data_IF_906629827810
#
_entry.id   IF_906629827810
#
_cell.length_a   1.000
_cell.length_b   1.000
_cell.length_c   1.000
_cell.angle_alpha   90.00
_cell.angle_beta   90.00
_cell.angle_gamma   90.00
#
_symmetry.space_group_name_H-M   'P 1'
#
loop_
_entity.id
_entity.type
_entity.pdbx_description
1 polymer ?
#
# COMPACT_ATOMS: atom_id res chain seq x y z
N UNK A 1 -27.67 -14.52 -19.30
CA UNK A 1 -27.20 -14.16 -18.29
C UNK A 1 -28.63 -14.27 -17.59
N UNK A 2 -28.28 -15.52 -16.51
CA UNK A 2 -29.38 -15.41 -15.67
C UNK A 2 -29.09 -14.36 -14.15
N UNK A 3 -29.49 -13.22 -14.15
CA UNK A 3 -29.66 -12.43 -12.60
C UNK A 3 -29.97 -13.57 -11.84
N UNK A 4 -29.39 -14.04 -10.94
CA UNK A 4 -29.72 -14.69 -9.53
C UNK A 4 -30.26 -13.09 -8.68
N UNK A 5 -31.29 -13.24 -8.69
CA UNK A 5 -32.32 -11.73 -7.81
C UNK A 5 -31.60 -11.86 -6.61
N UNK A 6 -31.26 -10.68 -5.57
CA UNK A 6 -30.74 -11.56 -4.27
C UNK A 6 -31.97 -11.35 -2.81
N UNK A 7 -32.96 -10.95 -4.17
CA UNK A 7 -34.32 -11.57 -3.35
C UNK A 7 -34.78 -12.75 -3.06
N UNK A 8 -33.94 -13.65 -3.72
CA UNK A 8 -34.40 -15.09 -3.40
C UNK A 8 -33.31 -15.97 -2.28
N UNK A 9 -32.68 -14.73 -2.15
CA UNK A 9 -31.44 -15.13 -0.91
C UNK A 9 -31.76 -15.11 0.39
N UNK A 10 -33.42 -14.56 0.58
CA UNK A 10 -33.75 -13.87 1.59
C UNK A 10 -34.95 -14.32 2.23
N UNK A 11 -35.13 -15.38 1.66
CA UNK A 11 -36.59 -16.25 1.68
C UNK A 11 -36.08 -17.65 2.88
N UNK A 12 -36.85 -16.79 4.10
CA UNK A 12 -36.59 -18.17 4.84
C UNK A 12 -38.04 -18.62 4.99
N UNK A 13 -38.13 -19.29 4.31
CA UNK A 13 -38.91 -20.37 3.77
C UNK A 13 -38.38 -21.69 4.06
N UNK A 14 -38.96 -22.49 5.15
CA UNK A 14 -38.46 -23.44 6.05
C UNK A 14 -38.03 -25.03 4.47
N UNK A 15 -36.77 -25.81 4.63
CA UNK A 15 -36.69 -27.05 4.43
C UNK A 15 -36.39 -26.75 2.81
N UNK A 16 -34.40 -26.48 2.74
CA UNK A 16 -33.85 -26.90 2.04
C UNK A 16 -32.49 -26.61 1.91
N UNK A 17 -31.60 -27.79 3.04
CA UNK A 17 -30.23 -27.25 3.05
C UNK A 17 -29.85 -26.60 1.81
N UNK A 18 -29.02 -24.92 2.20
CA UNK A 18 -28.03 -24.49 0.93
C UNK A 18 -26.43 -24.62 2.17
N UNK A 19 -25.67 -25.46 2.56
CA UNK A 19 -24.98 -25.27 2.84
C UNK A 19 -24.43 -24.13 2.00
N UNK A 20 -24.62 -22.72 2.61
CA UNK A 20 -23.63 -21.52 1.78
C UNK A 20 -21.92 -21.51 2.91
N UNK A 21 -21.64 -22.37 2.31
CA UNK A 21 -19.94 -22.35 2.51
C UNK A 21 -19.53 -21.28 1.40
N UNK A 22 -20.40 -19.82 1.47
CA UNK A 22 -19.52 -18.98 1.26
C UNK A 22 -18.67 -18.41 1.85
N UNK A 23 -18.16 -18.48 3.57
CA UNK A 23 -17.17 -17.83 3.84
C UNK A 23 -15.59 -18.01 3.17
N UNK A 24 -15.22 -17.52 1.89
CA UNK A 24 -14.78 -17.86 1.39
C UNK A 24 -13.52 -16.22 2.83
N UNK A 25 -12.94 -16.80 3.05
CA UNK A 25 -12.12 -16.28 4.52
C UNK A 25 -10.77 -16.03 3.97
N UNK A 26 -10.79 -15.81 2.99
CA UNK A 26 -9.32 -15.42 2.32
C UNK A 26 -9.56 -14.08 1.74
N UNK A 27 -9.42 -13.17 2.69
CA UNK A 27 -9.44 -11.63 2.35
C UNK A 27 -8.66 -11.40 1.64
N UNK A 28 -7.50 -12.18 1.14
CA UNK A 28 -6.27 -11.90 -0.18
C UNK A 28 -6.60 -12.14 -1.25
N UNK A 29 -7.79 -12.70 -1.74
CA UNK A 29 -8.42 -12.90 -2.81
C UNK A 29 -9.84 -12.22 -3.55
N UNK A 30 -9.85 -11.60 -2.27
CA UNK A 30 -11.63 -10.58 -2.58
C UNK A 30 -10.92 -9.48 -4.06
N UNK A 31 -11.84 -9.59 -4.58
CA UNK A 31 -12.17 -7.77 -6.04
C UNK A 31 -11.56 -6.86 -5.19
N UNK A 32 -12.19 -6.61 -3.89
CA UNK A 32 -12.26 -5.07 -3.21
C UNK A 32 -10.43 -4.82 -2.82
N UNK A 33 -10.53 -6.35 -2.22
CA UNK A 33 -8.43 -5.66 -1.43
C UNK A 33 -7.68 -5.88 -2.83
N UNK A 34 -7.50 -6.13 -4.26
CA UNK A 34 -7.46 -5.87 -5.06
C UNK A 34 -7.43 -4.15 -5.82
N UNK A 35 -8.48 -3.73 -5.61
CA UNK A 35 -8.43 -2.50 -5.99
C UNK A 35 -8.13 -1.59 -4.64
N UNK A 36 -7.96 -2.00 -3.22
CA UNK A 36 -7.36 -1.19 -2.47
C UNK A 36 -5.98 -0.96 -2.39
N UNK A 37 -5.80 -2.17 -3.02
CA UNK A 37 -3.82 -2.17 -2.67
C UNK A 37 -3.45 -1.41 -4.47
N UNK A 38 -4.31 -1.16 -5.22
CA UNK A 38 -3.92 -0.47 -6.53
C UNK A 38 -3.95 0.75 -6.14
N UNK A 39 -4.96 0.78 -5.42
CA UNK A 39 -5.27 2.51 -5.22
C UNK A 39 -4.35 3.04 -4.54
N UNK A 40 -3.64 2.02 -3.15
CA UNK A 40 -2.52 2.88 -2.50
C UNK A 40 -1.02 2.57 -2.71
N UNK A 41 -1.03 1.78 -4.04
CA UNK A 41 0.41 1.67 -5.07
C UNK A 41 0.37 3.35 -5.36
N UNK A 42 -1.06 3.60 -6.15
CA UNK A 42 -1.17 4.97 -6.69
C UNK A 42 -1.31 6.14 -5.85
N UNK A 43 -1.02 6.02 -4.92
CA UNK A 43 -0.83 7.45 -3.92
C UNK A 43 0.02 6.98 -3.62
N UNK A 44 1.05 6.49 -2.90
CA UNK A 44 2.76 6.03 -2.92
C UNK A 44 3.45 6.86 -3.90
N UNK A 45 3.13 5.98 -4.80
CA UNK A 45 3.88 6.44 -6.34
C UNK A 45 3.46 8.38 -6.05
N UNK A 46 2.43 8.88 -6.30
CA UNK A 46 2.29 10.14 -6.17
C UNK A 46 2.83 10.99 -5.41
N UNK A 47 2.75 10.12 -4.11
CA UNK A 47 3.38 10.97 -2.87
C UNK A 47 5.01 11.03 -3.19
N UNK A 48 5.70 10.03 -3.97
CA UNK A 48 7.05 9.73 -4.32
C UNK A 48 7.30 10.66 -5.33
N UNK A 49 5.87 10.89 -5.84
CA UNK A 49 6.90 12.07 -7.31
C UNK A 49 7.04 13.39 -6.60
N UNK A 50 6.44 13.96 -5.29
CA UNK A 50 6.46 14.95 -5.11
C UNK A 50 7.36 15.46 -4.03
N UNK A 51 8.66 14.34 -3.76
CA UNK A 51 9.65 14.34 -3.27
C UNK A 51 11.14 15.28 -4.03
N UNK A 52 11.86 15.50 -3.86
CA UNK A 52 13.00 15.79 -4.73
C UNK A 52 13.30 14.90 -4.79
N UNK A 53 14.68 15.09 -5.75
CA UNK A 53 15.33 13.95 -6.18
C UNK A 53 16.58 13.30 -4.87
N UNK A 54 16.99 14.17 -4.38
CA UNK A 54 18.05 13.48 -3.06
C UNK A 54 17.01 12.77 -2.15
N UNK A 55 15.65 13.60 -1.79
CA UNK A 55 14.97 12.20 -1.15
C UNK A 55 14.12 11.11 -1.48
N UNK A 56 13.97 11.01 -3.09
CA UNK A 56 13.91 9.60 -3.48
C UNK A 56 15.22 8.71 -3.61
N UNK A 57 15.98 9.63 -3.82
CA UNK A 57 17.37 8.70 -4.07
C UNK A 57 17.64 7.81 -2.49
N UNK A 58 17.56 9.05 -1.52
CA UNK A 58 17.58 8.39 -0.30
C UNK A 58 16.55 7.41 0.12
N UNK A 59 15.54 7.55 -0.18
CA UNK A 59 14.47 6.33 -0.02
C UNK A 59 14.38 4.79 -0.67
N UNK A 60 15.06 5.37 -2.37
CA UNK A 60 15.09 4.09 -2.86
C UNK A 60 16.28 3.40 -2.34
N UNK A 61 17.40 3.68 -1.73
CA UNK A 61 19.01 3.08 -1.27
C UNK A 61 18.37 2.28 0.05
N UNK A 62 17.69 3.22 0.77
CA UNK A 62 17.11 2.61 1.91
C UNK A 62 16.20 1.40 2.05
N UNK A 63 15.06 1.62 1.13
CA UNK A 63 14.04 0.19 1.14
C UNK A 63 14.62 -0.22 0.12
N UNK A 64 14.81 -0.41 -1.29
CA UNK A 64 14.98 -1.02 -2.43
C UNK A 64 16.28 -1.83 -2.26
N UNK A 65 17.46 -1.21 -2.11
CA UNK A 65 18.52 -1.37 -1.66
C UNK A 65 19.52 -1.84 -0.19
N UNK A 66 18.27 -1.76 0.78
CA UNK A 66 18.81 -2.48 2.13
C UNK A 66 19.61 -1.45 2.67
N UNK A 67 19.87 -0.56 2.44
CA UNK A 67 21.11 0.39 2.69
C UNK A 67 20.82 0.70 3.99
N UNK A 68 21.82 0.57 4.96
CA UNK A 68 21.83 1.35 6.29
C UNK A 68 22.18 2.82 6.06
N UNK A 69 21.71 3.79 7.32
CA UNK A 69 22.43 5.15 6.69
C UNK A 69 23.61 5.77 6.70
N UNK A 70 24.92 4.81 7.33
CA UNK A 70 25.93 5.13 7.18
C UNK A 70 26.72 4.37 5.50
N UNK A 71 26.20 3.53 5.21
CA UNK A 71 26.26 3.06 3.56
C UNK A 71 25.95 4.32 2.92
N UNK A 72 24.45 4.69 2.79
CA UNK A 72 24.25 5.86 2.11
C UNK A 72 24.88 6.81 1.94
N UNK A 73 25.20 7.43 3.52
CA UNK A 73 26.55 8.27 3.78
C UNK A 73 27.46 8.70 2.73
N UNK A 74 27.93 7.22 2.99
CA UNK A 74 29.81 6.54 2.01
C UNK A 74 28.71 6.57 0.68
N UNK A 75 28.19 6.13 -0.08
CA UNK A 75 27.54 6.26 -1.49
C UNK A 75 27.35 7.83 -1.91
N UNK A 76 26.72 8.64 -1.34
CA UNK A 76 26.48 10.04 -1.50
C UNK A 76 27.14 10.96 -0.62
N UNK A 77 28.46 10.54 -0.32
CA UNK A 77 29.60 11.30 0.00
C UNK A 77 29.32 12.48 0.88
N UNK A 78 28.10 12.44 1.59
CA UNK A 78 27.42 13.30 3.07
C UNK A 78 27.68 12.83 4.52
N UNK A 79 27.71 13.61 5.51
CA UNK A 79 27.73 12.77 6.51
C UNK A 79 26.16 11.88 6.72
N UNK A 80 26.30 10.78 7.96
CA UNK A 80 25.17 10.20 8.78
C UNK A 80 24.41 10.77 9.21
N UNK A 81 24.17 12.05 9.84
CA UNK A 81 23.39 12.91 10.34
C UNK A 81 22.40 13.66 9.05
N UNK A 82 23.37 13.75 7.91
CA UNK A 82 22.49 14.81 6.50
C UNK A 82 21.92 13.46 6.01
N UNK A 83 22.28 12.25 6.06
CA UNK A 83 21.38 11.48 5.37
C UNK A 83 19.76 10.89 6.10
N UNK A 84 20.08 11.11 7.40
CA UNK A 84 18.73 10.76 8.40
C UNK A 84 17.87 12.05 8.43
N UNK A 85 18.25 13.38 8.24
CA UNK A 85 17.22 13.96 8.19
C UNK A 85 16.89 14.30 6.60
N UNK A 86 17.49 14.08 5.29
CA UNK A 86 16.77 13.75 4.09
C UNK A 86 15.81 12.95 4.20
N UNK A 87 15.97 11.81 5.15
CA UNK A 87 15.35 10.50 5.04
C UNK A 87 13.61 10.86 5.75
N UNK A 88 14.33 11.47 6.95
CA UNK A 88 12.95 12.20 7.82
C UNK A 88 12.27 13.45 7.16
N UNK A 89 13.09 14.34 6.17
CA UNK A 89 12.13 15.02 5.88
C UNK A 89 10.90 14.02 4.33
N UNK A 90 12.19 13.58 3.53
CA UNK A 90 11.04 12.67 2.88
C UNK A 90 9.57 12.05 3.78
N UNK A 91 10.48 11.24 4.80
CA UNK A 91 8.87 10.51 5.33
C UNK A 91 7.34 11.71 5.38
N UNK A 92 8.35 12.63 6.02
CA UNK A 92 7.16 13.72 6.61
C UNK A 92 5.87 14.20 5.46
N UNK A 93 6.99 14.35 4.53
CA UNK A 93 6.19 15.14 3.17
C UNK A 93 5.44 13.83 2.86
N UNK A 94 5.55 12.80 2.60
CA UNK A 94 4.68 11.09 2.21
C UNK A 94 3.76 10.97 3.10
N UNK A 95 4.10 11.72 4.27
CA UNK A 95 3.19 11.41 5.03
C UNK A 95 1.90 12.61 5.38
N UNK A 96 2.38 13.73 4.45
CA UNK A 96 1.64 14.95 4.43
C UNK A 96 0.84 14.57 3.38
N UNK A 97 1.18 13.82 2.41
CA UNK A 97 1.00 13.67 1.00
C UNK A 97 -0.12 12.17 1.45
N UNK A 98 -0.07 11.26 1.98
CA UNK A 98 -1.09 10.28 2.05
C UNK A 98 -2.10 10.49 3.35
N UNK A 99 -2.47 12.10 3.28
CA UNK A 99 -3.24 12.23 4.93
C UNK A 99 -4.13 13.21 4.54
N UNK A 100 -3.95 13.34 2.93
CA UNK A 100 -5.20 14.33 2.49
C UNK A 100 -6.03 13.34 1.25
#
# INVERSE_FOLDING_TARGET
MNVLSFEMLLDDGENGGYQNQVMNTNTETMPEHYLDSMELEREIKMGLESLREREKLVVSLHYVQDLNMKEIAAVLGVSEPRVSQIHSNALRKLRLYLKE
#
